data_IF_939165056468
#
_entry.id   IF_939165056468
#
_cell.length_a   1.000
_cell.length_b   1.000
_cell.length_c   1.000
_cell.angle_alpha   90.00
_cell.angle_beta   90.00
_cell.angle_gamma   90.00
#
_symmetry.space_group_name_H-M   'P 1'
#
loop_
_entity.id
_entity.type
_entity.pdbx_description
1 polymer ?
#
# COMPACT_ATOMS: atom_id res chain seq x y z
N UNK A 1 -12.19 -7.57 -4.13
CA UNK A 1 -11.97 -6.13 -3.90
C UNK A 1 -11.84 -4.85 -3.52
N UNK A 2 -10.79 -4.51 -3.49
CA UNK A 2 -9.84 -3.22 -2.76
C UNK A 2 -10.90 -2.15 -2.44
N UNK A 3 -11.03 -1.66 -0.97
CA UNK A 3 -11.44 -0.82 -0.68
C UNK A 3 -10.75 0.54 -0.23
N UNK A 4 -11.51 2.47 -0.38
CA UNK A 4 -10.62 2.67 0.34
C UNK A 4 -10.59 2.90 1.58
N UNK A 5 -9.39 3.72 2.17
CA UNK A 5 -9.45 3.85 3.59
C UNK A 5 -10.35 4.17 4.08
N UNK A 6 -10.83 3.82 5.28
CA UNK A 6 -11.90 4.50 6.16
C UNK A 6 -11.53 4.77 7.61
N UNK A 7 -11.64 5.85 7.65
CA UNK A 7 -10.89 6.10 9.80
C UNK A 7 -10.07 5.97 10.37
N UNK A 8 -9.37 5.99 11.27
CA UNK A 8 -8.54 5.71 12.06
C UNK A 8 -8.33 3.99 12.20
N UNK A 9 -7.06 3.80 12.05
CA UNK A 9 -6.80 2.16 12.52
C UNK A 9 -5.52 2.10 13.06
N UNK A 10 -4.52 1.00 13.74
CA UNK A 10 -3.70 0.58 13.87
C UNK A 10 -3.52 -0.54 13.13
N UNK A 11 -2.77 -0.89 12.27
CA UNK A 11 -2.43 -2.34 11.21
C UNK A 11 -1.10 -2.60 11.91
N UNK A 12 -0.81 -3.46 11.17
CA UNK A 12 0.68 -4.35 11.66
C UNK A 12 1.24 -4.72 10.46
N UNK A 13 2.50 -4.19 10.03
CA UNK A 13 2.85 -4.94 8.39
C UNK A 13 2.77 -6.94 8.75
N UNK A 14 1.90 -7.59 7.92
CA UNK A 14 2.22 -9.39 7.61
C UNK A 14 3.16 -9.39 6.73
N UNK A 15 3.58 -8.74 5.71
CA UNK A 15 4.34 -9.78 4.73
C UNK A 15 5.23 -8.13 3.93
N UNK A 16 6.69 -8.70 3.14
CA UNK A 16 7.61 -7.74 2.33
C UNK A 16 7.71 -8.92 1.89
N UNK A 17 7.13 -7.98 0.18
CA UNK A 17 7.90 -8.69 -0.69
C UNK A 17 8.99 -7.19 -1.79
N UNK A 18 9.75 -8.33 -2.64
CA UNK A 18 10.95 -7.79 -2.95
C UNK A 18 10.23 -7.04 -4.31
N UNK A 19 9.24 -7.73 -5.15
CA UNK A 19 8.31 -7.76 -6.39
C UNK A 19 7.04 -8.29 -6.01
N UNK A 20 6.05 -7.95 -6.68
CA UNK A 20 4.87 -8.27 -6.20
C UNK A 20 4.03 -7.78 -7.88
N UNK A 21 3.02 -8.76 -8.06
CA UNK A 21 2.43 -8.48 -9.28
C UNK A 21 0.59 -8.53 -8.84
N UNK A 22 0.14 -7.61 -9.13
CA UNK A 22 -1.68 -7.06 -8.75
C UNK A 22 -1.88 -7.54 -9.84
N UNK A 23 -3.28 -7.76 -9.89
CA UNK A 23 -3.81 -8.39 -10.96
C UNK A 23 -4.97 -6.65 -10.56
N UNK A 24 -5.57 -5.96 -11.43
CA UNK A 24 -6.43 -4.83 -11.19
C UNK A 24 -7.81 -5.49 -12.25
N UNK A 25 -8.81 -5.49 -10.94
CA UNK A 25 -10.32 -5.91 -11.04
C UNK A 25 -11.31 -4.60 -11.83
N UNK A 26 -11.80 -4.31 -13.24
CA UNK A 26 -12.43 -5.30 -13.15
C UNK A 26 -11.49 -5.63 -14.80
N UNK A 27 -10.43 -4.37 -14.86
CA UNK A 27 -9.45 -4.84 -16.39
C UNK A 27 -8.96 -5.97 -16.68
N UNK A 28 -8.26 -6.70 -15.72
CA UNK A 28 -7.47 -8.02 -15.66
C UNK A 28 -5.66 -7.59 -15.89
N UNK A 29 -5.80 -6.43 -15.80
CA UNK A 29 -4.16 -5.94 -15.79
C UNK A 29 -3.37 -6.49 -14.81
N UNK A 30 -1.83 -6.70 -15.57
CA UNK A 30 -0.94 -7.15 -14.40
C UNK A 30 -0.19 -5.76 -14.21
N UNK A 31 -0.02 -5.57 -13.17
CA UNK A 31 0.69 -4.47 -12.24
C UNK A 31 1.88 -5.17 -11.74
N UNK A 32 2.90 -4.86 -12.34
CA UNK A 32 4.27 -5.44 -11.05
C UNK A 32 5.06 -3.98 -10.45
N UNK A 33 5.17 -4.26 -9.01
CA UNK A 33 5.33 -3.16 -7.88
C UNK A 33 6.71 -3.78 -7.26
N UNK A 34 7.35 -2.88 -6.98
CA UNK A 34 8.85 -3.28 -6.31
C UNK A 34 8.82 -2.73 -4.80
N UNK A 35 9.60 -3.28 -3.87
CA UNK A 35 9.56 -2.81 -2.74
C UNK A 35 8.16 -2.89 -1.64
N UNK A 36 7.64 -3.93 -1.85
CA UNK A 36 5.99 -3.76 -0.93
C UNK A 36 5.93 -4.27 0.10
N UNK A 37 5.16 -3.49 0.90
CA UNK A 37 4.99 -3.69 2.47
C UNK A 37 3.35 -3.89 2.22
N UNK A 38 2.92 -5.43 2.68
CA UNK A 38 1.24 -5.58 3.02
C UNK A 38 1.32 -5.39 4.75
N UNK A 39 0.06 -5.14 4.65
CA UNK A 39 -0.22 -5.09 6.21
C UNK A 39 -1.83 -4.97 6.19
N UNK A 40 -2.54 -5.72 7.54
CA UNK A 40 -3.72 -5.72 7.38
C UNK A 40 -4.75 -4.58 8.19
N UNK A 41 -5.43 -3.89 7.27
CA UNK A 41 -6.89 -2.61 8.07
C UNK A 41 -7.43 -3.62 8.99
N UNK A 42 -7.98 -2.36 9.23
CA UNK A 42 -9.17 -2.80 10.42
C UNK A 42 -10.34 -3.94 10.26
N UNK A 43 -10.71 -4.24 8.98
CA UNK A 43 -11.68 -5.00 8.34
C UNK A 43 -10.76 -6.36 7.94
N UNK A 44 -9.53 -6.67 8.37
CA UNK A 44 -8.78 -7.83 8.08
C UNK A 44 -8.23 -7.44 6.62
N UNK A 45 -8.64 -6.41 5.72
CA UNK A 45 -8.79 -6.16 4.51
C UNK A 45 -6.84 -5.71 3.89
N UNK A 46 -6.60 -6.77 3.36
CA UNK A 46 -5.02 -6.23 2.80
C UNK A 46 -4.95 -5.14 2.37
N UNK A 47 -3.86 -4.39 2.38
CA UNK A 47 -3.51 -3.18 1.87
C UNK A 47 -1.96 -3.28 1.78
N UNK A 48 -1.45 -2.33 0.74
CA UNK A 48 0.00 -2.16 0.45
C UNK A 48 0.79 -0.80 0.00
N UNK A 49 1.65 -0.72 0.45
CA UNK A 49 2.45 0.27 0.49
C UNK A 49 3.47 -0.35 -0.68
N UNK A 50 3.98 0.75 -2.10
CA UNK A 50 4.53 0.06 -2.78
C UNK A 50 5.38 1.36 -3.16
N UNK A 51 6.31 0.80 -4.49
CA UNK A 51 7.00 1.91 -5.07
C UNK A 51 6.45 2.39 -6.30
N UNK A 52 5.82 3.46 -6.73
CA UNK A 52 5.78 3.68 -8.06
C UNK A 52 6.31 4.60 -8.28
N UNK A 53 6.31 5.03 -10.07
CA UNK A 53 6.88 6.08 -11.10
C UNK A 53 6.27 6.95 -11.24
N UNK A 54 5.00 7.22 -10.27
CA UNK A 54 4.49 8.77 -10.77
C UNK A 54 2.96 8.69 -11.32
N UNK A 55 2.85 7.88 -11.91
CA UNK A 55 1.84 8.15 -13.73
C UNK A 55 0.40 7.72 -12.93
N UNK A 56 0.41 7.07 -12.25
CA UNK A 56 -1.21 6.64 -11.51
C UNK A 56 -1.42 7.29 -10.01
N UNK A 57 -0.37 6.99 -9.21
CA UNK A 57 -0.59 7.71 -7.92
C UNK A 57 0.20 8.84 -8.17
N UNK A 58 -0.33 9.83 -7.12
CA UNK A 58 0.81 10.93 -7.01
C UNK A 58 0.83 11.34 -5.61
N UNK A 59 1.66 10.89 -4.77
CA UNK A 59 2.18 10.86 -3.70
C UNK A 59 2.06 12.09 -2.70
N UNK A 60 1.11 11.98 -1.80
CA UNK A 60 0.95 13.50 -1.43
C UNK A 60 -0.09 14.56 -1.79
N UNK A 61 -0.55 14.27 -3.19
CA UNK A 61 -1.78 15.28 -3.83
C UNK A 61 -2.84 14.62 -3.76
N UNK A 62 -3.01 13.16 -4.18
CA UNK A 62 -4.41 12.87 -4.16
C UNK A 62 -4.44 11.77 -3.20
N UNK A 63 -5.91 11.18 -2.38
CA UNK A 63 -6.06 10.20 -2.23
C UNK A 63 -5.78 8.61 -2.78
N UNK A 64 -5.21 7.99 -2.13
CA UNK A 64 -5.63 6.28 -3.02
C UNK A 64 -6.83 6.18 -3.14
N UNK A 65 -7.45 5.78 -4.18
CA UNK A 65 -9.01 5.35 -4.62
C UNK A 65 -8.69 3.83 -4.00
N UNK A 66 -8.01 2.94 -3.83
CA UNK A 66 -7.68 1.68 -3.58
C UNK A 66 -6.77 1.64 -2.09
N UNK A 67 -7.04 0.02 -1.92
CA UNK A 67 -6.16 -0.31 -0.63
C UNK A 67 -4.52 0.01 -1.00
N UNK A 68 -4.41 0.59 -1.56
CA UNK A 68 -2.54 0.67 -2.09
C UNK A 68 -2.22 2.03 -1.92
N UNK A 69 -0.86 2.41 -1.32
CA UNK A 69 -0.01 3.73 -1.08
C UNK A 69 0.79 3.70 -2.08
N UNK A 70 0.79 4.29 -2.89
CA UNK A 70 1.89 4.64 -4.01
C UNK A 70 2.70 5.56 -2.86
N UNK A 71 4.29 5.40 -3.11
CA UNK A 71 5.21 6.12 -3.10
C UNK A 71 6.32 6.46 -3.85
N UNK A 72 7.32 6.83 -3.53
CA UNK A 72 8.57 7.31 -4.53
C UNK A 72 9.06 6.28 -4.34
N UNK A 73 10.00 5.31 -5.34
CA UNK A 73 10.74 3.96 -5.64
C UNK A 73 11.97 4.26 -4.26
N UNK A 74 12.54 5.20 -4.46
CA UNK A 74 13.55 5.23 -3.07
C UNK A 74 13.04 5.30 -1.43
N UNK A 75 11.68 5.77 -1.64
CA UNK A 75 10.90 6.19 0.21
C UNK A 75 10.77 4.31 -0.30
N UNK A 76 10.19 3.70 -0.95
CA UNK A 76 9.33 2.49 -0.93
C UNK A 76 10.36 1.54 -0.26
N UNK A 77 11.30 1.72 -0.89
CA UNK A 77 13.20 0.45 -1.04
C UNK A 77 13.67 0.88 0.71
N UNK A 78 13.55 2.14 1.44
CA UNK A 78 13.88 2.56 2.25
C UNK A 78 13.01 2.37 3.87
N UNK A 79 11.73 2.01 3.24
CA UNK A 79 10.73 1.07 4.35
C UNK A 79 11.25 0.04 3.91
N UNK A 80 10.77 -0.60 2.68
CA UNK A 80 10.73 -2.28 3.14
C UNK A 80 12.34 -2.62 3.75
N UNK A 81 13.11 -1.86 3.68
CA UNK A 81 14.52 -2.37 4.31
C UNK A 81 14.51 -2.18 5.20
N UNK A 82 14.22 -1.15 6.45
CA UNK A 82 14.09 -0.85 7.47
C UNK A 82 12.48 -0.93 8.51
N UNK A 83 11.53 -1.93 7.93
CA UNK A 83 10.04 -1.86 8.54
C UNK A 83 10.56 -3.68 8.56
N UNK A 84 9.94 -3.79 9.51
CA UNK A 84 9.85 -5.79 10.50
C UNK A 84 8.72 -5.92 10.43
N UNK A 85 8.22 -7.28 9.86
CA UNK A 85 7.13 -7.76 10.05
C UNK A 85 6.35 -8.08 11.60
N UNK A 86 5.30 -7.36 11.68
CA UNK A 86 4.79 -6.89 12.61
C UNK A 86 5.02 -5.48 13.17
N UNK A 87 5.73 -4.84 12.46
CA UNK A 87 5.76 -3.35 12.56
C UNK A 87 4.66 -2.34 12.67
N UNK A 88 4.05 -1.51 13.65
CA UNK A 88 2.91 -1.03 13.86
C UNK A 88 2.88 0.46 12.20
N UNK A 89 1.75 -0.06 11.76
CA UNK A 89 0.98 1.10 11.04
C UNK A 89 0.13 2.23 11.39
N UNK A 90 -0.02 3.02 11.44
CA UNK A 90 -0.93 3.91 11.91
C UNK A 90 -1.79 4.67 10.54
N UNK A 91 -3.07 4.21 10.36
CA UNK A 91 -3.48 4.80 9.60
C UNK A 91 -4.52 5.89 10.30
N UNK A 92 -3.99 7.29 9.63
CA UNK A 92 -4.69 7.83 10.01
C UNK A 92 -5.91 9.09 9.29
N UNK A 93 -7.04 10.05 9.29
CA UNK A 93 -7.78 10.58 8.55
C UNK A 93 -9.34 9.93 8.26
N UNK A 94 -10.12 10.92 7.36
CA UNK A 94 -10.95 10.34 7.28
C UNK A 94 -10.78 10.10 5.26
N UNK A 95 -10.40 8.29 4.67
CA UNK A 95 -10.50 8.62 3.79
C UNK A 95 -11.62 8.82 2.56
N UNK A 96 -11.71 9.90 2.00
CA UNK A 96 -13.16 10.20 1.51
C UNK A 96 -13.46 9.23 0.34
#
# INVERSE_FOLDING_TARGET
MNAPFRGDAVARVTDRFRHARFSASPTGEIEQHDWVLAFLGPRQQPHYLYGTDGTVDVPGRRASTLSMIGLRTADARWLYEHTVVGAKVTLTGQGM
#
